data_IF_130602456506
#
_entry.id   IF_130602456506
#
_cell.length_a   1.000
_cell.length_b   1.000
_cell.length_c   1.000
_cell.angle_alpha   90.00
_cell.angle_beta   90.00
_cell.angle_gamma   90.00
#
_symmetry.space_group_name_H-M   'P 1'
#
loop_
_entity.id
_entity.type
_entity.pdbx_description
1 polymer ?
#
# COMPACT_ATOMS: atom_id res chain seq x y z
N UNK A 1 4.65 14.20 -9.27
CA UNK A 1 3.47 14.00 -7.52
C UNK A 1 4.77 14.17 -6.40
N UNK A 2 4.89 14.78 -5.30
CA UNK A 2 6.08 14.46 -4.51
C UNK A 2 6.51 12.94 -4.33
N UNK A 3 7.55 12.99 -4.57
CA UNK A 3 8.05 11.51 -4.08
C UNK A 3 8.20 10.94 -2.88
N UNK A 4 7.40 10.13 -2.49
CA UNK A 4 7.21 9.13 -1.04
C UNK A 4 8.63 8.98 -0.99
N UNK A 5 9.40 8.94 0.36
CA UNK A 5 10.80 7.89 0.25
C UNK A 5 10.45 6.75 0.72
N UNK A 6 9.74 5.92 0.14
CA UNK A 6 9.66 4.78 0.21
C UNK A 6 9.18 3.92 -1.53
N UNK A 7 9.54 2.74 -1.81
CA UNK A 7 8.88 2.18 -2.90
C UNK A 7 7.32 1.92 -2.91
N UNK A 8 6.65 2.72 -3.87
CA UNK A 8 5.34 3.00 -4.24
C UNK A 8 5.35 2.51 -5.74
N UNK A 9 3.40 2.48 -6.34
CA UNK A 9 3.18 2.72 -7.27
C UNK A 9 1.66 2.88 -7.10
N UNK A 10 1.12 3.79 -7.79
CA UNK A 10 -0.07 4.61 -8.29
C UNK A 10 -0.51 4.46 -9.64
N UNK A 11 -1.92 4.10 -9.46
CA UNK A 11 -2.42 4.10 -11.32
C UNK A 11 -3.81 4.41 -11.02
N UNK A 12 -4.19 5.53 -11.51
CA UNK A 12 -5.94 5.83 -11.83
C UNK A 12 -6.36 4.57 -12.57
N UNK A 13 -7.74 4.61 -11.80
CA UNK A 13 -8.89 4.15 -12.12
C UNK A 13 -9.98 4.70 -13.43
N UNK A 14 -9.90 3.83 -14.29
CA UNK A 14 -11.09 4.61 -14.84
C UNK A 14 -12.42 4.48 -14.86
N UNK A 15 -13.04 5.80 -14.57
CA UNK A 15 -14.69 6.12 -14.07
C UNK A 15 -15.37 5.00 -15.37
N UNK A 16 -15.05 4.69 -15.84
CA UNK A 16 -15.99 4.52 -17.63
C UNK A 16 -15.94 2.79 -17.17
N UNK A 17 -15.00 2.34 -15.99
CA UNK A 17 -15.23 0.64 -16.20
C UNK A 17 -16.55 0.54 -15.05
N UNK A 18 -17.02 1.21 -14.74
CA UNK A 18 -18.53 1.12 -13.57
C UNK A 18 -19.39 0.68 -14.54
N UNK A 19 -19.28 0.88 -16.08
CA UNK A 19 -20.22 0.65 -16.74
C UNK A 19 -20.92 -1.06 -17.01
N UNK A 20 -19.70 -2.16 -16.84
CA UNK A 20 -19.85 -3.08 -16.81
C UNK A 20 -18.98 -3.60 -15.68
N UNK A 21 -19.30 -4.57 -14.57
CA UNK A 21 -18.74 -5.25 -13.78
C UNK A 21 -17.62 -6.06 -14.32
N UNK A 22 -17.71 -6.88 -15.33
CA UNK A 22 -16.94 -8.11 -16.13
C UNK A 22 -15.84 -7.09 -16.32
N UNK A 23 -15.87 -6.28 -17.49
CA UNK A 23 -15.31 -4.98 -17.38
C UNK A 23 -14.38 -4.24 -16.47
N UNK A 24 -14.46 -4.19 -15.36
CA UNK A 24 -14.48 -3.51 -14.13
C UNK A 24 -13.05 -4.17 -13.33
N UNK A 25 -14.07 -5.78 -13.87
CA UNK A 25 -13.07 -7.03 -12.83
C UNK A 25 -11.94 -7.12 -13.75
N UNK A 26 -11.92 -7.34 -14.94
CA UNK A 26 -10.77 -7.93 -16.34
C UNK A 26 -9.81 -6.41 -15.58
N UNK A 27 -10.13 -5.62 -16.20
CA UNK A 27 -9.30 -4.20 -16.10
C UNK A 27 -8.49 -3.86 -14.30
N UNK A 28 -9.30 -4.26 -13.36
CA UNK A 28 -8.49 -3.56 -12.39
C UNK A 28 -7.97 -4.89 -11.93
N UNK A 29 -8.22 -6.10 -11.95
CA UNK A 29 -6.72 -7.14 -11.93
C UNK A 29 -5.63 -7.42 -12.81
N UNK A 30 -5.78 -6.70 -13.74
CA UNK A 30 -4.65 -6.09 -14.77
C UNK A 30 -4.00 -5.41 -14.22
N UNK A 31 -4.61 -3.96 -13.44
CA UNK A 31 -4.03 -2.46 -12.83
C UNK A 31 -3.14 -3.27 -12.00
N UNK A 32 -3.81 -4.27 -10.84
CA UNK A 32 -3.28 -5.29 -9.51
C UNK A 32 -1.92 -5.44 -10.00
N UNK A 33 -1.90 -6.72 -11.28
CA UNK A 33 -0.54 -7.37 -11.27
C UNK A 33 0.39 -6.18 -12.13
N UNK A 34 0.54 -5.16 -12.64
CA UNK A 34 0.96 -3.75 -13.15
C UNK A 34 1.61 -3.75 -12.24
N UNK A 35 0.72 -2.80 -10.96
CA UNK A 35 1.67 -2.29 -10.03
C UNK A 35 2.18 -3.15 -8.66
N UNK A 36 1.85 -4.68 -8.77
CA UNK A 36 2.36 -5.04 -8.19
C UNK A 36 4.00 -5.68 -8.63
N UNK A 37 3.84 -5.48 -10.29
CA UNK A 37 5.19 -5.69 -10.69
C UNK A 37 6.04 -4.51 -10.87
N UNK A 38 5.47 -3.37 -10.66
CA UNK A 38 6.13 -2.04 -10.61
C UNK A 38 7.01 -1.80 -9.25
N UNK A 39 6.33 -2.66 -8.26
CA UNK A 39 7.16 -2.52 -6.72
C UNK A 39 7.78 -3.62 -6.52
N UNK A 40 8.01 -4.57 -7.54
CA UNK A 40 9.11 -5.71 -6.89
C UNK A 40 8.66 -7.04 -6.76
N UNK A 41 6.97 -6.87 -6.86
CA UNK A 41 6.35 -8.11 -6.17
C UNK A 41 5.51 -9.24 -6.98
N UNK A 42 6.23 -9.60 -8.32
CA UNK A 42 5.74 -10.02 -9.78
C UNK A 42 4.31 -11.13 -9.34
N UNK A 43 3.50 -11.11 -10.14
CA UNK A 43 2.32 -12.13 -9.83
C UNK A 43 3.02 -13.41 -10.43
N UNK A 44 3.60 -14.26 -10.12
CA UNK A 44 3.85 -15.99 -10.29
C UNK A 44 2.25 -16.56 -10.38
N UNK A 45 1.92 -17.01 -11.92
CA UNK A 45 0.59 -17.89 -12.57
C UNK A 45 0.84 -19.19 -12.02
N UNK A 46 1.60 -19.41 -11.70
CA UNK A 46 2.34 -20.93 -10.97
C UNK A 46 0.95 -21.06 -10.12
N UNK A 47 0.59 -22.74 -10.19
CA UNK A 47 -0.81 -23.61 -9.46
C UNK A 47 -1.15 -22.81 -8.20
N UNK A 48 -0.08 -22.30 -7.29
CA UNK A 48 0.20 -22.29 -5.64
C UNK A 48 -0.54 -20.89 -5.43
N UNK A 49 -1.40 -20.00 -6.46
CA UNK A 49 -1.44 -18.58 -6.07
C UNK A 49 -1.18 -17.91 -5.29
N UNK A 50 0.00 -18.10 -5.11
CA UNK A 50 0.82 -17.19 -3.56
C UNK A 50 1.42 -15.92 -4.07
N UNK A 51 1.24 -15.28 -2.78
CA UNK A 51 1.26 -13.61 -3.30
C UNK A 51 2.70 -13.82 -2.62
N UNK A 52 3.05 -12.77 -3.83
CA UNK A 52 4.86 -13.26 -3.74
C UNK A 52 5.97 -11.90 -2.66
N UNK A 53 4.85 -11.36 -1.65
CA UNK A 53 5.36 -10.90 -0.99
C UNK A 53 4.23 -9.97 0.34
N UNK A 54 5.00 -9.51 1.42
CA UNK A 54 3.95 -8.58 2.16
C UNK A 54 3.58 -7.31 1.32
N UNK A 55 2.65 -6.35 0.87
CA UNK A 55 1.90 -5.25 0.53
C UNK A 55 1.11 -4.54 1.09
N UNK A 56 0.84 -3.52 0.99
CA UNK A 56 -0.55 -2.41 1.45
C UNK A 56 -0.84 -2.63 0.12
N UNK A 57 -2.43 -2.55 -0.12
CA UNK A 57 -2.86 -2.15 -1.21
C UNK A 57 -4.22 -1.22 -0.63
N UNK A 58 -4.63 0.03 -1.72
CA UNK A 58 -5.60 0.74 -1.23
C UNK A 58 -5.79 1.51 -2.34
N UNK A 59 -7.50 1.27 -2.66
CA UNK A 59 -7.71 1.50 -3.63
C UNK A 59 -9.01 2.66 -3.03
N UNK A 60 -9.46 3.40 -4.13
CA UNK A 60 -10.70 4.30 -3.83
C UNK A 60 -11.22 4.35 -5.24
N UNK A 61 -12.80 4.87 -5.64
CA UNK A 61 -13.03 5.09 -7.32
C UNK A 61 -12.31 5.65 -8.18
N UNK A 62 -11.21 6.78 -7.54
CA UNK A 62 -10.26 7.17 -8.97
C UNK A 62 -8.95 6.84 -8.90
N UNK A 63 -8.18 6.22 -7.90
CA UNK A 63 -6.92 5.50 -8.06
C UNK A 63 -6.89 4.07 -6.96
N UNK A 64 -5.86 3.44 -7.68
CA UNK A 64 -5.49 2.14 -6.85
C UNK A 64 -3.62 2.56 -6.53
N UNK A 65 -3.26 2.33 -5.16
CA UNK A 65 -2.17 2.47 -4.65
C UNK A 65 -1.73 1.46 -4.09
N UNK A 66 -0.09 0.53 -4.26
CA UNK A 66 0.58 -0.91 -3.62
C UNK A 66 1.77 -0.58 -3.42
N UNK A 67 1.92 -0.36 -1.92
CA UNK A 67 3.23 -0.59 -1.72
C UNK A 67 3.83 -1.65 -0.63
N UNK A 68 4.99 -2.18 -1.12
CA UNK A 68 5.69 -3.27 -0.24
C UNK A 68 6.02 -3.18 0.90
N UNK A 69 5.77 -4.06 1.72
CA UNK A 69 5.77 -3.67 3.46
C UNK A 69 6.94 -4.59 3.47
N UNK A 70 8.14 -3.93 5.04
CA UNK A 70 8.86 -4.49 6.05
C UNK A 70 8.84 -5.34 6.96
N UNK A 71 7.88 -4.74 7.60
CA UNK A 71 7.06 -5.05 8.92
C UNK A 71 5.87 -4.41 9.71
N UNK A 72 5.07 -5.21 10.23
CA UNK A 72 4.19 -4.81 10.73
C UNK A 72 3.60 -3.70 11.60
N UNK A 73 4.80 -3.14 12.11
CA UNK A 73 4.52 -2.14 13.68
C UNK A 73 5.79 -1.16 13.59
N UNK A 74 5.90 0.18 13.88
CA UNK A 74 6.85 0.69 14.68
C UNK A 74 6.95 1.00 16.03
N UNK A 75 7.88 0.26 16.85
CA UNK A 75 7.98 0.77 18.12
C UNK A 75 6.48 0.19 18.97
N UNK A 76 5.70 -0.93 18.11
CA UNK A 76 4.77 -1.17 19.05
C UNK A 76 3.48 -0.35 18.30
N UNK A 77 3.75 0.53 17.42
CA UNK A 77 2.77 0.95 16.75
C UNK A 77 2.03 0.64 15.39
N UNK A 78 1.36 -0.41 15.53
CA UNK A 78 0.58 -0.94 14.27
C UNK A 78 0.35 0.09 13.18
N UNK A 79 1.24 -0.46 12.00
CA UNK A 79 0.35 0.54 11.02
C UNK A 79 -0.03 -0.61 9.58
N UNK A 80 -0.87 0.10 8.95
CA UNK A 80 -1.80 -0.77 8.37
C UNK A 80 -1.61 0.19 6.31
N UNK A 81 -2.94 -0.95 5.67
CA UNK A 81 -2.88 0.41 4.84
C UNK A 81 -3.33 1.94 4.89
N UNK A 82 -3.87 2.27 5.87
CA UNK A 82 -4.76 3.77 6.79
C UNK A 82 -3.68 4.56 7.08
N UNK A 83 -2.87 3.76 7.51
CA UNK A 83 -1.32 4.63 7.56
C UNK A 83 -0.50 5.04 6.71
N UNK A 84 -0.64 4.43 5.71
CA UNK A 84 -0.08 4.63 4.16
C UNK A 84 -1.06 5.94 3.64
N UNK A 85 -2.13 5.95 3.99
CA UNK A 85 -3.01 7.09 3.44
C UNK A 85 -3.17 8.20 4.73
N UNK A 86 -2.18 8.33 5.87
CA UNK A 86 -1.94 9.81 6.47
C UNK A 86 -2.74 9.31 7.85
N UNK A 87 -3.65 8.58 8.05
CA UNK A 87 -4.57 7.67 9.53
C UNK A 87 -3.82 7.06 10.26
N UNK A 88 -2.95 7.63 10.95
CA UNK A 88 -2.63 6.49 11.94
C UNK A 88 -3.31 6.75 13.32
N UNK A 89 -2.90 5.14 13.70
CA UNK A 89 -3.68 5.13 15.30
C UNK A 89 -3.17 4.91 15.92
N UNK A 90 -2.79 5.52 17.24
CA UNK A 90 -1.98 4.96 18.59
C UNK A 90 -3.24 4.90 19.46
N UNK A 91 -3.01 3.80 20.44
CA UNK A 91 -3.84 3.34 21.55
C UNK A 91 -3.72 4.05 22.99
N UNK A 92 -2.29 4.34 23.00
CA UNK A 92 -2.19 5.22 24.54
C UNK A 92 -1.48 6.62 24.58
N UNK A 93 -0.78 7.18 25.37
CA UNK A 93 -0.21 8.28 25.14
C UNK A 93 1.49 8.24 25.07
N UNK A 94 2.01 6.92 25.40
CA UNK A 94 3.34 6.40 25.11
C UNK A 94 3.61 6.43 23.75
N UNK A 95 2.41 5.56 22.95
CA UNK A 95 2.51 5.86 21.63
C UNK A 95 2.46 6.86 21.04
N UNK A 96 1.70 7.53 21.51
CA UNK A 96 1.57 9.30 20.77
C UNK A 96 2.67 10.04 21.09
N UNK A 97 3.28 9.65 22.56
CA UNK A 97 4.71 10.14 22.63
C UNK A 97 5.64 9.67 21.28
N UNK A 98 5.78 8.58 20.76
CA UNK A 98 6.84 8.19 20.15
C UNK A 98 6.54 8.63 18.80
N UNK A 99 4.84 8.62 18.42
CA UNK A 99 4.50 9.18 16.96
C UNK A 99 4.84 10.62 16.99
N UNK A 100 4.80 11.70 18.02
CA UNK A 100 5.24 12.71 17.59
C UNK A 100 6.88 12.83 17.87
N UNK A 101 7.77 12.24 18.35
CA UNK A 101 9.08 12.22 18.90
C UNK A 101 9.49 11.73 17.12
N UNK A 102 9.16 10.97 16.83
CA UNK A 102 9.64 10.25 15.36
C UNK A 102 9.32 10.97 14.33
N UNK A 103 7.79 11.25 14.25
CA UNK A 103 7.00 11.81 13.49
C UNK A 103 6.64 11.01 12.26
N UNK A 104 5.13 10.93 11.48
CA UNK A 104 4.84 9.99 10.76
C UNK A 104 5.32 9.79 9.56
N UNK A 105 6.19 10.29 8.70
CA UNK A 105 6.74 10.01 7.88
C UNK A 105 8.15 8.97 8.14
N UNK A 106 8.89 8.93 9.34
CA UNK A 106 9.92 8.40 9.83
C UNK A 106 9.46 7.09 9.81
N UNK A 107 7.95 7.08 10.51
CA UNK A 107 6.89 5.98 10.79
C UNK A 107 7.19 5.23 9.90
N UNK A 108 6.32 5.55 8.78
CA UNK A 108 6.05 5.25 7.65
C UNK A 108 7.34 4.40 6.63
N UNK A 109 8.02 4.61 6.92
CA UNK A 109 9.57 4.54 5.93
C UNK A 109 10.16 3.77 6.50
N UNK A 110 10.25 3.52 8.10
CA UNK A 110 10.66 2.17 9.06
C UNK A 110 9.80 0.81 9.11
N UNK A 111 8.41 1.07 8.58
CA UNK A 111 7.84 -0.22 7.93
C UNK A 111 7.46 -0.25 6.37
N UNK A 112 7.73 0.43 5.65
CA UNK A 112 7.73 0.15 3.82
C UNK A 112 9.22 -0.34 4.04
N UNK A 113 9.24 -0.48 2.62
CA UNK A 113 10.39 -1.21 1.70
C UNK A 113 10.70 0.29 1.11
N UNK A 114 12.19 1.06 1.11
CA UNK A 114 13.18 2.06 0.88
C UNK A 114 13.45 1.48 -0.57
N UNK A 115 14.00 2.52 -1.22
CA UNK A 115 14.58 2.67 -2.22
C UNK A 115 16.31 2.82 -1.48
#
# INVERSE_FOLDING_TARGET
IPTLPFIHAIAELDPSWVNSPWDAAQATLKLYHRLLSAVGLPWNNGNDNKQSGAYNLLATKQWMLLLPRSQADFQSIGVNSLGFAGALLVRNQEQMKRLKDHGPMTILQNVAVTW
#
